data_IF_582579900867
#
_entry.id   IF_582579900867
#
_cell.length_a   1.000
_cell.length_b   1.000
_cell.length_c   1.000
_cell.angle_alpha   90.00
_cell.angle_beta   90.00
_cell.angle_gamma   90.00
#
_symmetry.space_group_name_H-M   'P 1'
#
loop_
_entity.id
_entity.type
_entity.pdbx_description
1 polymer ?
#
# COMPACT_ATOMS: atom_id res chain seq x y z
N UNK A 1 -24.60 18.46 -43.09
CA UNK A 1 -23.20 17.57 -43.82
C UNK A 1 -22.22 18.80 -43.75
N UNK A 2 -21.49 18.76 -42.64
CA UNK A 2 -20.16 19.35 -42.17
C UNK A 2 -19.04 18.82 -43.13
N UNK A 3 -18.06 19.76 -43.36
CA UNK A 3 -17.86 18.80 -44.50
C UNK A 3 -16.17 18.22 -43.68
N UNK A 4 -16.02 16.93 -44.11
CA UNK A 4 -14.75 15.51 -43.47
C UNK A 4 -13.48 16.13 -44.74
N UNK A 5 -13.13 17.40 -45.08
CA UNK A 5 -12.11 17.82 -45.48
C UNK A 5 -11.53 18.71 -44.66
N UNK A 6 -11.64 18.94 -43.58
CA UNK A 6 -10.37 19.49 -42.52
C UNK A 6 -9.79 18.94 -41.53
N UNK A 7 -10.14 17.49 -41.69
CA UNK A 7 -9.56 16.43 -40.59
C UNK A 7 -8.37 15.63 -41.27
N UNK A 8 -7.59 16.42 -41.66
CA UNK A 8 -6.03 15.95 -42.41
C UNK A 8 -5.46 16.07 -40.93
N UNK A 9 -4.10 15.23 -40.63
CA UNK A 9 -3.05 15.76 -39.41
C UNK A 9 -2.41 16.80 -39.97
N UNK A 10 -2.42 18.28 -39.36
CA UNK A 10 -1.29 19.42 -39.14
C UNK A 10 -0.18 18.85 -38.74
N UNK A 11 1.16 18.74 -40.17
CA UNK A 11 1.91 18.91 -39.58
C UNK A 11 2.76 19.92 -39.07
N UNK A 12 3.30 19.58 -38.18
CA UNK A 12 4.17 20.77 -36.86
C UNK A 12 3.78 20.64 -35.51
N UNK A 13 4.77 21.31 -34.70
CA UNK A 13 4.54 21.31 -33.15
C UNK A 13 3.54 22.60 -32.59
N UNK A 14 2.71 22.28 -32.60
CA UNK A 14 1.49 23.30 -31.70
C UNK A 14 1.84 23.69 -30.38
N UNK A 15 2.29 24.61 -29.79
CA UNK A 15 2.63 25.33 -28.73
C UNK A 15 1.25 25.14 -27.76
N UNK A 16 0.62 24.44 -26.41
CA UNK A 16 -0.46 25.01 -25.71
C UNK A 16 0.12 26.17 -24.73
N UNK A 17 -1.22 27.12 -24.71
CA UNK A 17 -0.89 27.98 -23.94
C UNK A 17 -2.25 27.66 -22.75
N UNK A 18 -3.07 26.99 -23.31
CA UNK A 18 -4.42 27.25 -22.18
C UNK A 18 -5.81 26.63 -23.35
N UNK A 19 -6.52 26.81 -22.87
CA UNK A 19 -8.18 26.15 -23.18
C UNK A 19 -7.99 25.02 -24.19
N UNK A 20 -8.38 24.55 -25.58
CA UNK A 20 -8.95 23.73 -26.25
C UNK A 20 -7.91 23.76 -27.29
N UNK A 21 -7.19 23.12 -27.75
CA UNK A 21 -6.49 22.75 -29.03
C UNK A 21 -7.14 22.24 -30.31
N UNK A 22 -6.88 22.48 -31.49
CA UNK A 22 -7.10 21.65 -32.30
C UNK A 22 -7.12 20.42 -32.34
N UNK A 23 -8.21 20.06 -33.26
CA UNK A 23 -8.27 17.92 -33.00
C UNK A 23 -7.70 17.46 -34.04
N UNK A 24 -6.79 17.82 -34.91
CA UNK A 24 -6.21 17.44 -35.94
C UNK A 24 -4.50 17.47 -35.28
N UNK A 25 -3.88 18.11 -34.44
CA UNK A 25 -2.56 18.58 -34.48
C UNK A 25 -2.16 16.76 -34.04
N UNK A 26 -0.33 16.85 -34.88
CA UNK A 26 0.20 15.05 -34.00
C UNK A 26 1.65 16.08 -32.75
N UNK A 27 2.11 16.69 -32.95
CA UNK A 27 3.17 16.82 -31.76
C UNK A 27 2.25 18.50 -31.12
N UNK A 28 2.16 17.93 -29.41
CA UNK A 28 2.52 19.22 -28.76
C UNK A 28 3.50 19.30 -27.81
N UNK A 29 3.76 20.84 -27.68
CA UNK A 29 4.86 21.23 -26.37
C UNK A 29 3.44 22.10 -25.19
N UNK A 30 3.75 21.51 -24.26
CA UNK A 30 2.78 22.42 -23.11
C UNK A 30 3.98 24.11 -22.90
N UNK A 31 3.78 25.02 -22.88
CA UNK A 31 4.23 26.24 -22.65
C UNK A 31 4.69 26.41 -21.09
N UNK A 32 5.65 26.82 -20.63
CA UNK A 32 6.31 26.58 -19.50
C UNK A 32 5.42 27.60 -18.68
N UNK A 33 4.39 28.35 -19.21
CA UNK A 33 3.60 29.05 -18.16
C UNK A 33 2.65 28.53 -17.85
N UNK A 34 2.22 27.13 -18.40
CA UNK A 34 0.97 26.53 -18.07
C UNK A 34 1.49 25.79 -16.90
N UNK A 35 0.44 25.93 -15.81
CA UNK A 35 0.56 24.99 -14.61
C UNK A 35 -0.44 24.03 -14.73
N UNK A 36 -1.61 24.22 -15.51
CA UNK A 36 -3.20 23.41 -14.77
C UNK A 36 -3.04 22.95 -16.84
N UNK A 37 -3.60 21.61 -17.42
CA UNK A 37 -3.91 21.33 -18.74
C UNK A 37 -5.47 21.33 -18.44
N UNK A 38 -6.11 22.24 -19.13
CA UNK A 38 -7.85 22.17 -19.36
C UNK A 38 -8.09 21.35 -19.60
N UNK A 39 -9.87 21.31 -19.05
CA UNK A 39 -10.60 20.39 -19.17
C UNK A 39 -10.59 20.50 -20.63
N UNK A 40 -10.81 18.61 -21.27
CA UNK A 40 -11.01 18.47 -23.09
C UNK A 40 -9.83 19.07 -23.84
N UNK A 41 -8.89 19.71 -23.50
CA UNK A 41 -7.72 20.60 -23.56
C UNK A 41 -7.41 19.83 -25.39
N UNK A 42 -6.81 18.41 -25.33
CA UNK A 42 -6.50 17.77 -26.20
C UNK A 42 -7.88 16.99 -26.63
N UNK A 43 -9.10 16.82 -26.43
CA UNK A 43 -9.80 15.65 -25.85
C UNK A 43 -10.08 15.28 -27.92
N UNK A 44 -10.65 14.29 -28.49
CA UNK A 44 -10.20 13.81 -29.62
C UNK A 44 -9.26 14.22 -30.63
N UNK A 45 -7.98 14.08 -30.20
CA UNK A 45 -7.31 14.53 -30.71
C UNK A 45 -6.52 12.47 -31.34
N UNK A 46 -7.09 12.25 -32.29
CA UNK A 46 -6.54 10.95 -32.70
C UNK A 46 -4.89 10.17 -33.48
N UNK A 47 -4.67 11.84 -34.38
CA UNK A 47 -3.71 12.40 -34.82
C UNK A 47 -2.29 12.67 -33.53
N UNK A 48 -2.39 12.85 -32.61
CA UNK A 48 -1.71 13.53 -31.73
C UNK A 48 -0.76 12.15 -31.03
N UNK A 49 0.58 12.04 -31.29
CA UNK A 49 1.80 10.75 -31.05
C UNK A 49 2.44 11.29 -29.80
N UNK A 50 2.35 12.45 -29.69
CA UNK A 50 3.56 13.37 -28.91
C UNK A 50 2.99 14.33 -28.12
N UNK A 51 3.59 14.58 -26.68
CA UNK A 51 3.20 15.60 -25.75
C UNK A 51 4.19 16.00 -25.07
N UNK A 52 5.12 17.07 -25.44
CA UNK A 52 6.22 17.62 -24.65
C UNK A 52 5.66 18.16 -23.35
N UNK A 53 5.74 17.62 -21.91
CA UNK A 53 5.07 18.27 -21.04
C UNK A 53 6.67 18.95 -19.99
N UNK A 54 6.39 19.68 -18.89
CA UNK A 54 7.26 20.31 -18.19
C UNK A 54 7.47 20.15 -17.17
N UNK A 55 8.27 19.95 -15.99
CA UNK A 55 8.02 19.76 -14.45
C UNK A 55 7.28 20.84 -13.37
N UNK A 56 6.74 21.52 -14.09
CA UNK A 56 5.69 22.67 -13.97
C UNK A 56 4.25 22.19 -13.70
N UNK A 57 3.62 21.26 -14.32
CA UNK A 57 2.40 20.80 -14.63
C UNK A 57 1.79 20.47 -13.22
N UNK A 58 0.78 20.58 -12.45
CA UNK A 58 -0.08 20.44 -11.05
C UNK A 58 -1.05 19.59 -11.16
N UNK A 59 -1.68 19.65 -12.43
CA UNK A 59 -2.84 19.30 -12.44
C UNK A 59 -2.98 18.98 -14.15
N UNK A 60 -4.04 17.58 -14.36
CA UNK A 60 -4.24 17.59 -15.67
C UNK A 60 -5.95 17.22 -15.21
N UNK A 61 -6.71 18.02 -16.26
CA UNK A 61 -8.47 18.07 -15.77
C UNK A 61 -9.05 16.93 -16.86
N UNK A 62 -9.73 17.30 -16.06
CA UNK A 62 -11.05 16.15 -17.03
C UNK A 62 -11.13 16.33 -18.61
N UNK A 63 -11.33 14.78 -18.93
CA UNK A 63 -11.20 14.70 -20.27
C UNK A 63 -9.78 15.32 -21.01
N UNK A 64 -9.37 15.85 -20.96
CA UNK A 64 -7.87 16.74 -21.24
C UNK A 64 -7.08 16.08 -22.54
N UNK A 65 -6.74 14.33 -22.47
CA UNK A 65 -6.44 13.65 -23.53
C UNK A 65 -7.63 12.40 -23.72
N UNK A 66 -8.67 12.46 -23.56
CA UNK A 66 -9.68 12.21 -23.55
C UNK A 66 -9.80 11.45 -25.18
N UNK A 67 -10.04 10.30 -25.28
CA UNK A 67 -9.75 9.74 -27.27
C UNK A 67 -8.57 10.27 -27.90
N UNK A 68 -7.46 10.12 -27.52
CA UNK A 68 -5.87 10.49 -27.98
C UNK A 68 -5.39 9.15 -28.42
N UNK A 69 -5.95 8.26 -29.24
CA UNK A 69 -5.75 6.75 -29.93
C UNK A 69 -4.45 6.15 -29.91
N UNK A 70 -3.33 7.71 -30.45
CA UNK A 70 -2.12 7.59 -31.46
C UNK A 70 -1.39 8.41 -29.77
N UNK A 71 -1.86 8.98 -28.82
CA UNK A 71 -0.88 8.97 -27.83
C UNK A 71 -0.15 7.97 -27.02
N UNK A 72 1.43 7.66 -27.20
CA UNK A 72 1.82 6.44 -26.83
C UNK A 72 2.52 6.71 -25.41
N UNK A 73 2.89 8.14 -24.69
CA UNK A 73 3.42 8.33 -24.24
C UNK A 73 3.42 9.55 -23.02
N UNK A 74 3.25 9.83 -22.23
CA UNK A 74 3.31 11.41 -21.45
C UNK A 74 4.21 11.32 -19.78
N UNK A 75 4.74 12.38 -20.22
CA UNK A 75 5.19 12.45 -18.50
C UNK A 75 4.62 13.58 -17.32
N UNK A 76 4.22 12.28 -16.46
CA UNK A 76 3.39 12.99 -15.61
C UNK A 76 3.76 13.22 -14.15
N UNK A 77 5.25 13.62 -14.22
CA UNK A 77 6.63 13.85 -12.91
C UNK A 77 5.70 15.26 -12.47
N UNK A 78 5.96 15.12 -11.14
CA UNK A 78 5.40 16.10 -10.48
C UNK A 78 3.48 16.46 -10.43
N UNK A 79 2.96 16.05 -11.04
CA UNK A 79 1.33 15.91 -11.61
C UNK A 79 0.95 15.35 -10.22
N UNK A 80 0.56 16.08 -9.28
CA UNK A 80 -0.43 15.36 -8.07
C UNK A 80 -1.35 14.46 -8.80
N UNK A 81 -2.38 15.40 -9.11
CA UNK A 81 -4.00 14.75 -9.37
C UNK A 81 -3.81 14.94 -10.85
N UNK A 82 -4.57 14.09 -11.07
CA UNK A 82 -5.53 13.14 -12.44
C UNK A 82 -6.81 13.18 -12.22
N UNK A 83 -7.49 14.27 -13.04
CA UNK A 83 -9.57 14.42 -13.17
C UNK A 83 -9.69 13.28 -13.81
N UNK A 84 -11.11 13.18 -13.93
CA UNK A 84 -12.00 12.06 -14.07
C UNK A 84 -12.01 11.95 -15.54
N UNK A 85 -11.80 10.61 -16.77
CA UNK A 85 -11.36 10.47 -17.91
C UNK A 85 -10.29 11.10 -18.78
N UNK A 86 -9.31 11.74 -17.90
CA UNK A 86 -8.18 12.48 -18.57
C UNK A 86 -7.17 12.00 -19.32
N UNK A 87 -7.04 10.45 -19.40
CA UNK A 87 -6.49 9.36 -20.57
C UNK A 87 -7.62 8.63 -20.92
N UNK A 88 -8.42 8.50 -21.04
CA UNK A 88 -9.52 7.66 -20.79
C UNK A 88 -9.63 7.52 -23.13
N UNK A 89 -9.52 5.94 -23.00
CA UNK A 89 -9.58 5.42 -24.27
C UNK A 89 -8.01 6.56 -25.23
N UNK A 90 -6.98 6.43 -24.70
CA UNK A 90 -5.46 6.65 -24.92
C UNK A 90 -4.86 5.68 -25.49
N UNK A 91 -3.94 5.96 -26.47
CA UNK A 91 -2.84 4.62 -26.99
C UNK A 91 -1.58 4.35 -26.14
N UNK A 92 -1.51 5.04 -24.40
CA UNK A 92 -0.48 4.84 -23.55
C UNK A 92 0.25 3.90 -23.88
N UNK A 93 0.98 3.44 -23.41
CA UNK A 93 2.25 2.58 -23.84
C UNK A 93 2.63 2.93 -22.33
N UNK A 94 3.10 3.30 -21.74
CA UNK A 94 4.03 4.17 -20.78
C UNK A 94 3.37 5.67 -19.89
N UNK A 95 3.63 5.76 -18.74
CA UNK A 95 3.23 6.42 -18.30
C UNK A 95 4.34 6.73 -16.90
N UNK A 96 4.92 7.94 -16.83
CA UNK A 96 5.86 8.59 -15.52
C UNK A 96 5.30 9.21 -14.56
N UNK A 97 4.14 8.96 -13.50
CA UNK A 97 3.80 8.93 -12.53
C UNK A 97 4.10 8.80 -10.99
N UNK A 98 5.43 8.99 -10.54
CA UNK A 98 5.78 8.87 -9.58
C UNK A 98 5.39 9.55 -8.41
N UNK A 99 4.86 11.01 -8.79
CA UNK A 99 4.66 11.62 -7.62
C UNK A 99 2.99 11.81 -7.97
N UNK A 100 2.07 10.97 -8.51
CA UNK A 100 0.50 11.15 -8.44
C UNK A 100 0.30 10.66 -7.09
N UNK A 101 -0.37 11.57 -6.40
CA UNK A 101 -1.13 11.07 -5.24
C UNK A 101 -2.40 10.97 -5.38
N UNK A 102 -3.15 10.72 -6.14
CA UNK A 102 -4.92 10.98 -6.62
C UNK A 102 -5.17 10.78 -8.25
N UNK A 103 -5.87 9.62 -8.40
CA UNK A 103 -5.95 9.34 -10.11
C UNK A 103 -7.59 9.35 -9.55
N UNK A 104 -8.13 9.95 -10.23
CA UNK A 104 -9.88 10.15 -10.42
C UNK A 104 -10.10 8.77 -11.19
N UNK A 105 -12.18 9.26 -11.15
CA UNK A 105 -12.92 8.38 -11.96
C UNK A 105 -12.26 8.07 -13.53
N UNK A 106 -11.90 6.62 -13.61
CA UNK A 106 -11.98 6.15 -15.55
C UNK A 106 -10.70 7.33 -16.05
N UNK A 107 -9.98 7.82 -15.23
CA UNK A 107 -8.64 8.47 -15.99
C UNK A 107 -8.16 7.85 -16.74
N UNK A 108 -7.66 6.59 -16.52
CA UNK A 108 -6.89 5.91 -17.44
C UNK A 108 -8.06 4.77 -18.17
N UNK A 109 -8.93 4.88 -18.21
CA UNK A 109 -10.17 3.64 -18.51
C UNK A 109 -9.53 3.34 -20.54
N UNK A 110 -9.97 2.33 -20.29
CA UNK A 110 -9.54 1.75 -21.59
C UNK A 110 -8.24 2.25 -22.67
N UNK A 111 -7.16 2.32 -22.24
CA UNK A 111 -5.69 2.53 -22.38
C UNK A 111 -5.42 0.95 -22.35
N UNK A 112 -5.76 0.28 -23.60
CA UNK A 112 -5.53 -1.22 -24.18
C UNK A 112 -4.30 -1.25 -23.78
N UNK A 113 -3.28 -0.71 -24.21
CA UNK A 113 -1.78 -0.72 -24.86
C UNK A 113 -1.04 -0.01 -23.48
N UNK A 114 -1.26 0.36 -22.10
CA UNK A 114 -0.52 0.65 -21.17
C UNK A 114 0.17 -0.59 -20.48
N UNK A 115 1.20 -1.26 -20.23
CA UNK A 115 1.63 -2.32 -19.94
C UNK A 115 2.19 -1.66 -18.46
N UNK A 116 3.17 -0.77 -18.17
CA UNK A 116 3.87 -0.29 -16.94
C UNK A 116 3.60 1.35 -16.82
N UNK A 117 3.23 1.21 -15.21
CA UNK A 117 3.13 2.65 -14.48
C UNK A 117 3.64 2.54 -13.13
N UNK A 118 4.46 3.09 -12.76
CA UNK A 118 5.35 3.52 -11.54
C UNK A 118 4.30 4.49 -10.52
N UNK A 119 4.16 4.02 -9.42
CA UNK A 119 3.52 5.01 -8.43
C UNK A 119 4.46 4.36 -7.53
N UNK A 120 4.89 5.85 -7.10
CA UNK A 120 5.71 6.39 -5.54
C UNK A 120 4.69 6.49 -4.17
N UNK A 121 4.01 7.40 -4.85
CA UNK A 121 3.39 8.54 -3.92
C UNK A 121 1.93 8.36 -3.60
N UNK A 122 1.56 7.26 -5.07
CA UNK A 122 -0.23 7.23 -4.93
C UNK A 122 -1.19 6.67 -4.03
N UNK A 123 -2.05 7.41 -3.38
CA UNK A 123 -2.57 7.05 -2.08
C UNK A 123 -3.95 6.97 -2.36
N UNK A 124 -4.68 7.69 -3.35
CA UNK A 124 -6.06 6.99 -3.83
C UNK A 124 -6.19 6.51 -5.41
N UNK A 125 -6.95 6.07 -5.63
CA UNK A 125 -7.41 5.32 -6.87
C UNK A 125 -8.68 5.07 -7.16
N UNK A 126 -9.29 6.27 -7.36
CA UNK A 126 -10.75 6.11 -7.78
C UNK A 126 -11.85 5.05 -8.74
N UNK A 127 -12.76 5.08 -8.69
CA UNK A 127 -13.62 3.94 -9.54
C UNK A 127 -13.30 3.90 -10.97
N UNK A 128 -12.96 2.36 -11.41
CA UNK A 128 -12.93 2.73 -12.97
C UNK A 128 -11.42 2.92 -13.20
N UNK A 129 -10.75 3.78 -12.57
CA UNK A 129 -9.48 4.27 -13.27
C UNK A 129 -8.44 3.70 -13.95
N UNK A 130 -8.19 2.06 -14.21
CA UNK A 130 -7.39 1.81 -14.99
C UNK A 130 -8.31 0.64 -15.47
N UNK A 131 -9.30 0.77 -15.80
CA UNK A 131 -10.36 -0.36 -16.42
C UNK A 131 -9.94 -0.84 -17.73
N UNK A 132 -9.87 -1.96 -18.23
CA UNK A 132 -9.62 -1.99 -19.36
C UNK A 132 -8.23 -1.64 -19.69
N UNK A 133 -7.28 -2.25 -19.14
CA UNK A 133 -6.15 -1.98 -19.27
C UNK A 133 -5.16 -3.57 -19.82
N UNK A 134 -3.37 -2.78 -19.89
CA UNK A 134 -2.87 -4.40 -20.16
C UNK A 134 -1.89 -4.08 -19.39
N UNK A 135 -1.83 -3.68 -18.23
CA UNK A 135 -1.04 -3.31 -16.83
C UNK A 135 -0.39 -4.99 -16.60
N UNK A 136 0.84 -5.42 -16.21
CA UNK A 136 1.12 -6.25 -16.21
C UNK A 136 1.64 -6.97 -14.84
N UNK A 137 2.32 -5.85 -14.12
CA UNK A 137 2.53 -5.70 -12.52
C UNK A 137 2.21 -4.27 -12.04
N UNK A 138 2.04 -4.45 -10.85
CA UNK A 138 1.21 -3.29 -10.09
C UNK A 138 1.98 -2.97 -8.42
N UNK A 139 3.01 -2.22 -8.45
CA UNK A 139 3.16 -1.90 -7.10
C UNK A 139 2.50 -0.50 -6.75
N UNK A 140 2.25 -0.46 -5.32
CA UNK A 140 1.63 0.49 -4.46
C UNK A 140 1.60 0.43 -3.18
N UNK A 141 3.03 1.36 -3.12
CA UNK A 141 3.64 1.33 -1.59
C UNK A 141 2.67 2.19 -1.03
N UNK A 142 2.11 3.24 -0.93
CA UNK A 142 1.83 4.43 0.29
C UNK A 142 0.14 4.18 -0.09
N UNK A 143 -0.58 3.17 -0.91
CA UNK A 143 -2.05 3.40 -1.44
C UNK A 143 -2.91 3.38 -0.02
N UNK A 144 -3.79 4.14 -0.11
CA UNK A 144 -4.98 4.16 1.47
C UNK A 144 -6.34 3.50 0.88
N UNK A 145 -6.58 3.95 -0.72
CA UNK A 145 -7.55 3.70 -1.00
C UNK A 145 -7.58 3.02 -2.60
N UNK A 146 -8.53 1.93 -2.92
CA UNK A 146 -8.44 1.31 -4.07
C UNK A 146 -10.22 1.33 -4.43
N UNK A 147 -10.68 1.93 -5.42
CA UNK A 147 -12.12 2.06 -6.08
C UNK A 147 -12.46 0.84 -6.48
N UNK A 148 -13.96 0.73 -6.47
CA UNK A 148 -14.96 0.08 -7.11
C UNK A 148 -14.19 -0.02 -8.70
N UNK A 149 -14.31 -1.32 -9.08
CA UNK A 149 -14.12 -1.44 -10.68
C UNK A 149 -12.58 -0.69 -10.88
N UNK A 150 -11.68 -0.73 -10.13
CA UNK A 150 -10.23 0.17 -10.44
C UNK A 150 -9.17 -0.39 -11.42
N UNK A 151 -9.45 -1.65 -11.51
CA UNK A 151 -8.30 -2.44 -12.31
C UNK A 151 -9.17 -3.62 -13.19
N UNK A 152 -11.05 -3.41 -13.67
CA UNK A 152 -11.51 -4.39 -14.06
C UNK A 152 -11.03 -4.38 -15.66
N UNK A 153 -10.83 -6.09 -15.59
CA UNK A 153 -10.42 -6.49 -16.99
C UNK A 153 -9.09 -6.38 -17.68
N UNK A 154 -8.22 -6.31 -16.75
CA UNK A 154 -6.75 -6.14 -16.77
C UNK A 154 -6.47 -7.63 -17.11
N UNK A 155 -6.69 -8.60 -18.09
CA UNK A 155 -6.66 -9.84 -18.24
C UNK A 155 -5.00 -10.50 -18.31
N UNK A 156 -3.83 -8.95 -18.60
CA UNK A 156 -2.68 -9.61 -18.33
C UNK A 156 -1.81 -9.22 -16.57
N UNK A 157 -2.68 -8.72 -15.88
CA UNK A 157 -2.25 -8.48 -14.42
C UNK A 157 -1.98 -9.58 -14.03
N UNK A 158 -0.40 -10.27 -13.16
CA UNK A 158 -0.27 -11.11 -12.90
C UNK A 158 0.12 -11.04 -11.35
N UNK A 159 0.99 -9.76 -11.09
CA UNK A 159 1.52 -9.43 -9.79
C UNK A 159 1.40 -8.14 -9.10
N UNK A 160 0.85 -8.51 -8.28
CA UNK A 160 0.49 -6.84 -7.28
C UNK A 160 1.71 -6.84 -5.79
N UNK A 161 1.69 -5.87 -5.86
CA UNK A 161 2.60 -5.43 -4.52
C UNK A 161 1.91 -4.22 -3.92
N UNK A 162 0.88 -4.47 -2.38
CA UNK A 162 -0.03 -3.97 -1.88
C UNK A 162 0.37 -3.51 -0.41
N UNK A 163 0.05 -2.42 0.24
CA UNK A 163 0.10 -2.44 2.12
C UNK A 163 -0.90 -2.99 2.50
N UNK A 164 -0.41 -3.67 3.78
CA UNK A 164 -1.25 -3.94 4.55
C UNK A 164 -1.75 -2.81 5.46
N UNK A 165 -3.45 -2.82 4.40
CA UNK A 165 -4.33 -1.90 5.03
C UNK A 165 -5.42 -2.55 5.14
N UNK A 166 -6.53 -3.38 6.28
CA UNK A 166 -7.56 -3.59 6.65
C UNK A 166 -8.65 -2.98 5.41
N UNK A 167 -8.83 -1.30 5.38
CA UNK A 167 -9.87 -0.93 4.39
C UNK A 167 -9.10 -0.38 3.15
N UNK A 168 -8.06 -1.03 2.74
CA UNK A 168 -8.02 -0.52 0.71
C UNK A 168 -8.65 -0.89 0.47
N UNK A 169 -9.79 -1.62 0.25
CA UNK A 169 -10.72 -1.76 -0.72
C UNK A 169 -12.06 -0.83 -0.66
N UNK A 170 -11.73 0.32 -1.79
CA UNK A 170 -13.34 1.41 -1.28
C UNK A 170 -14.61 0.24 -1.32
N UNK A 171 -15.63 0.38 0.01
CA UNK A 171 -16.99 -0.08 -0.56
C UNK A 171 -17.50 1.11 -0.39
N UNK A 172 -18.65 1.44 -1.41
CA UNK A 172 -19.50 2.14 -1.25
C UNK A 172 -20.59 1.86 -0.15
N UNK A 173 -20.87 3.26 0.67
CA UNK A 173 -21.29 2.88 2.45
C UNK A 173 -23.07 3.17 2.11
N UNK A 174 -22.95 3.21 0.70
CA UNK A 174 -24.41 3.42 -0.07
C UNK A 174 -25.48 2.26 -0.52
N UNK A 175 -24.21 1.73 -1.37
CA UNK A 175 -24.20 0.33 -2.31
C UNK A 175 -25.45 -0.28 -1.09
N UNK A 176 -26.40 -1.40 -1.45
CA UNK A 176 -27.13 -2.24 -1.21
C UNK A 176 -26.19 -3.52 -0.40
N UNK A 177 -26.10 -4.25 0.01
CA UNK A 177 -25.26 -5.34 0.34
C UNK A 177 -25.13 -6.28 -0.74
N UNK A 178 -26.40 -6.13 -1.23
CA UNK A 178 -26.91 -7.55 -2.31
C UNK A 178 -25.84 -7.20 -3.98
N UNK A 179 -25.21 -5.47 -3.84
CA UNK A 179 -24.57 -5.28 -4.91
C UNK A 179 -22.65 -5.11 -4.32
N UNK A 180 -22.39 -5.06 -3.44
CA UNK A 180 -20.53 -5.59 -2.89
C UNK A 180 -19.87 -6.07 -3.35
N UNK A 181 -20.24 -6.08 -4.86
CA UNK A 181 -19.27 -6.76 -6.08
C UNK A 181 -18.06 -6.18 -5.51
N UNK A 182 -17.33 -7.56 -4.86
CA UNK A 182 -15.80 -6.93 -5.23
C UNK A 182 -14.71 -6.78 -6.25
N UNK A 183 -14.64 -5.68 -7.11
CA UNK A 183 -15.24 -5.56 -8.44
C UNK A 183 -13.50 -5.53 -8.65
N UNK A 184 -12.94 -4.61 -8.02
CA UNK A 184 -11.20 -3.66 -8.22
C UNK A 184 -10.13 -5.01 -8.89
N UNK A 185 -10.00 -5.59 -9.15
CA UNK A 185 -9.77 -6.52 -9.63
C UNK A 185 -10.46 -7.76 -10.38
N UNK A 186 -11.63 -7.69 -10.63
CA UNK A 186 -11.93 -8.50 -11.94
C UNK A 186 -11.81 -8.73 -13.00
N UNK A 187 -11.49 -9.70 -13.75
CA UNK A 187 -11.11 -10.31 -15.05
C UNK A 187 -9.89 -10.31 -15.05
N UNK A 188 -8.96 -10.18 -14.05
CA UNK A 188 -7.91 -10.07 -13.30
C UNK A 188 -6.91 -11.26 -13.02
N UNK A 189 -5.91 -11.88 -13.80
CA UNK A 189 -4.97 -13.34 -14.09
C UNK A 189 -3.97 -12.97 -12.58
N UNK A 190 -4.40 -12.18 -11.81
CA UNK A 190 -3.33 -12.38 -10.42
C UNK A 190 -2.81 -13.67 -9.85
N UNK A 191 -1.97 -14.18 -9.62
CA UNK A 191 -1.10 -15.64 -9.54
C UNK A 191 -0.22 -14.97 -8.19
N UNK A 192 -0.26 -13.32 -8.25
CA UNK A 192 1.11 -13.10 -6.68
C UNK A 192 0.83 -12.11 -6.22
N UNK A 193 0.96 -12.10 -5.19
CA UNK A 193 0.57 -11.25 -4.29
C UNK A 193 1.91 -10.52 -3.22
N UNK A 194 2.29 -9.74 -3.15
CA UNK A 194 3.50 -9.37 -2.25
C UNK A 194 2.84 -7.85 -1.05
N UNK A 195 3.18 -8.44 0.05
CA UNK A 195 3.12 -6.89 1.33
C UNK A 195 4.23 -6.43 1.25
N UNK A 196 3.91 -5.47 1.19
CA UNK A 196 4.84 -3.90 1.42
C UNK A 196 4.69 -3.08 2.49
N UNK A 197 5.86 -2.61 3.08
CA UNK A 197 5.93 -1.75 4.12
C UNK A 197 6.04 -2.66 5.55
N UNK A 198 6.38 -2.16 6.38
CA UNK A 198 7.16 -2.40 7.89
C UNK A 198 6.57 -3.70 8.46
N UNK A 199 5.59 -4.53 7.92
CA UNK A 199 5.08 -5.59 7.71
C UNK A 199 6.05 -7.02 8.32
N UNK A 200 7.52 -6.74 7.51
CA UNK A 200 8.74 -7.86 7.64
C UNK A 200 8.74 -7.51 9.28
N UNK A 201 9.24 -6.54 9.24
CA UNK A 201 9.73 -5.55 10.61
C UNK A 201 8.97 -5.64 11.93
N UNK A 202 7.46 -5.80 11.90
CA UNK A 202 6.64 -6.07 13.10
C UNK A 202 7.02 -7.55 12.97
N UNK A 203 6.61 -8.83 12.02
CA UNK A 203 6.56 -10.19 12.60
C UNK A 203 7.93 -10.37 12.73
N UNK A 204 8.94 -9.86 12.75
CA UNK A 204 10.72 -9.86 13.11
C UNK A 204 10.88 -9.54 14.59
N UNK A 205 10.07 -8.57 14.79
CA UNK A 205 9.96 -7.97 16.63
C UNK A 205 8.72 -9.16 17.24
N UNK A 206 7.99 -9.86 16.78
CA UNK A 206 7.50 -10.56 17.72
C UNK A 206 8.55 -11.77 18.57
N UNK A 207 8.16 -11.91 19.95
CA UNK A 207 8.69 -12.43 20.75
C UNK A 207 8.82 -14.19 20.33
N UNK A 208 7.86 -14.56 20.05
CA UNK A 208 8.55 -16.57 20.25
C UNK A 208 7.94 -16.83 18.51
N UNK A 209 9.34 -17.50 18.31
CA UNK A 209 9.96 -18.15 17.20
C UNK A 209 8.67 -18.68 16.44
N UNK A 210 7.40 -19.75 16.98
CA UNK A 210 6.62 -19.84 16.63
C UNK A 210 5.60 -18.84 16.16
N UNK A 211 5.43 -17.80 16.57
CA UNK A 211 4.23 -16.77 15.79
C UNK A 211 5.19 -15.96 14.93
N UNK A 212 6.18 -15.66 14.71
CA UNK A 212 6.76 -15.11 13.08
C UNK A 212 6.79 -16.75 12.27
N UNK A 213 6.95 -17.98 12.89
CA UNK A 213 6.72 -19.12 11.98
C UNK A 213 5.06 -18.84 11.48
N UNK A 214 4.09 -18.74 11.60
CA UNK A 214 2.55 -18.64 11.11
C UNK A 214 2.50 -17.52 10.71
N UNK A 215 2.79 -15.97 11.59
CA UNK A 215 3.13 -14.68 10.52
C UNK A 215 3.55 -14.96 8.68
N UNK A 216 4.52 -15.61 8.87
CA UNK A 216 4.97 -15.94 7.86
C UNK A 216 4.57 -16.68 6.92
N UNK A 217 3.65 -18.05 7.48
CA UNK A 217 2.85 -18.89 6.78
C UNK A 217 1.58 -18.24 6.53
N UNK A 218 1.18 -17.35 7.24
CA UNK A 218 -0.45 -16.86 6.41
C UNK A 218 0.02 -15.50 5.44
N UNK A 219 0.98 -14.60 5.77
CA UNK A 219 1.63 -13.44 4.56
C UNK A 219 1.72 -14.82 3.28
N UNK A 220 1.88 -16.04 3.39
CA UNK A 220 2.85 -16.82 1.64
C UNK A 220 1.53 -17.73 1.55
N UNK A 221 0.72 -17.97 2.24
CA UNK A 221 -0.73 -18.61 1.99
C UNK A 221 -1.48 -18.31 0.56
N UNK A 222 -1.28 -16.58 0.63
CA UNK A 222 -2.40 -16.14 -0.30
C UNK A 222 -1.73 -16.52 -2.05
N UNK A 223 -0.49 -16.22 -2.42
CA UNK A 223 -0.09 -16.89 -3.49
C UNK A 223 -0.35 -18.37 -3.55
N UNK A 224 -0.59 -19.34 -3.00
CA UNK A 224 -1.60 -20.64 -2.97
C UNK A 224 -2.82 -20.18 -3.06
N UNK A 225 -3.55 -19.76 -2.61
CA UNK A 225 -5.09 -19.85 -2.44
C UNK A 225 -5.37 -18.66 -3.97
N UNK A 226 -4.77 -18.39 -4.60
CA UNK A 226 -4.70 -17.57 -5.75
C UNK A 226 -4.46 -18.55 -7.02
N UNK A 227 -3.51 -19.26 -6.67
CA UNK A 227 -3.25 -20.18 -7.86
C UNK A 227 -4.36 -21.35 -8.10
N UNK A 228 -5.30 -21.74 -6.64
CA UNK A 228 -6.21 -22.55 -6.78
C UNK A 228 -7.43 -22.17 -6.99
N UNK A 229 -7.54 -20.75 -7.51
CA UNK A 229 -8.93 -20.26 -7.99
C UNK A 229 -9.18 -20.28 -9.20
N UNK A 230 -10.65 -21.04 -9.36
CA UNK A 230 -11.10 -20.84 -10.52
C UNK A 230 -11.58 -20.00 -11.09
N UNK A 231 -11.68 -18.61 -10.76
CA UNK A 231 -12.38 -17.35 -10.81
C UNK A 231 -11.55 -16.26 -10.49
N UNK A 232 -11.16 -15.40 -12.14
CA UNK A 232 -10.56 -14.34 -11.68
C UNK A 232 -11.58 -12.89 -11.23
N UNK A 233 -12.77 -13.49 -11.09
CA UNK A 233 -14.16 -12.11 -10.41
C UNK A 233 -14.08 -12.65 -9.23
N UNK A 234 -13.24 -13.71 -8.64
CA UNK A 234 -13.53 -13.34 -6.72
C UNK A 234 -11.79 -12.99 -6.08
N UNK A 235 -11.04 -12.83 -7.21
CA UNK A 235 -9.66 -12.03 -6.85
C UNK A 235 -9.59 -11.01 -5.90
N UNK A 236 -10.69 -9.95 -6.16
CA UNK A 236 -10.50 -9.20 -4.86
C UNK A 236 -11.21 -9.06 -3.56
N UNK A 237 -12.07 -10.30 -3.34
CA UNK A 237 -12.55 -10.99 -2.06
C UNK A 237 -11.68 -11.43 -2.14
N UNK A 238 -10.97 -12.81 -2.16
CA UNK A 238 -9.62 -13.54 -1.84
C UNK A 238 -8.33 -12.97 -1.20
N UNK A 239 -8.11 -11.35 -1.77
CA UNK A 239 -6.89 -10.53 -1.23
C UNK A 239 -7.53 -9.58 0.00
N UNK A 240 -8.76 -9.07 -0.35
CA UNK A 240 -9.24 -8.49 0.96
C UNK A 240 -9.31 -9.50 2.25
N UNK A 241 -9.78 -10.44 2.35
CA UNK A 241 -10.06 -11.65 3.49
C UNK A 241 -9.02 -12.17 3.65
N UNK A 242 -7.86 -12.10 2.95
CA UNK A 242 -6.41 -12.65 3.37
C UNK A 242 -5.73 -11.62 4.11
N UNK A 243 -6.09 -9.61 3.27
CA UNK A 243 -5.58 -8.71 4.25
C UNK A 243 -6.02 -8.74 5.64
N UNK A 244 -7.89 -8.92 5.51
CA UNK A 244 -8.09 -8.95 6.75
C UNK A 244 -7.93 -10.39 7.89
N UNK A 245 -7.47 -11.35 7.19
CA UNK A 245 -6.84 -12.49 8.47
C UNK A 245 -5.56 -12.17 9.01
N UNK A 246 -4.95 -11.45 7.96
CA UNK A 246 -3.03 -11.16 8.33
C UNK A 246 -3.28 -10.21 9.19
N UNK A 247 -4.54 -9.08 9.32
CA UNK A 247 -4.27 -7.81 10.27
C UNK A 247 -5.10 -8.43 11.46
N UNK A 248 -5.70 -9.30 11.54
CA UNK A 248 -6.38 -10.01 12.68
C UNK A 248 -5.50 -10.66 13.32
N UNK A 249 -4.70 -11.39 12.76
CA UNK A 249 -3.57 -11.84 13.40
C UNK A 249 -2.30 -11.60 14.42
N UNK A 250 -1.93 -10.13 13.32
CA UNK A 250 -1.47 -9.55 13.52
C UNK A 250 -2.03 -8.77 15.21
N UNK A 251 -2.70 -8.56 15.51
CA UNK A 251 -3.69 -7.92 16.56
C UNK A 251 -4.13 -9.08 17.39
N UNK A 252 -4.05 -10.31 17.53
CA UNK A 252 -4.02 -11.82 18.03
C UNK A 252 -2.36 -11.27 19.20
N UNK A 253 -1.47 -11.79 18.17
CA UNK A 253 0.04 -11.34 18.56
C UNK A 253 0.42 -10.57 19.39
N UNK A 254 -0.02 -9.14 18.65
CA UNK A 254 -0.05 -8.05 20.03
C UNK A 254 -0.49 -8.03 20.95
N UNK A 255 -1.89 -8.92 21.22
CA UNK A 255 -2.45 -8.77 22.48
C UNK A 255 -1.85 -10.16 23.38
N UNK A 256 -1.28 -11.01 23.06
CA UNK A 256 -0.62 -12.34 23.53
C UNK A 256 0.79 -12.02 23.92
N UNK A 257 1.54 -10.64 22.86
CA UNK A 257 2.40 -10.41 23.45
C UNK A 257 2.74 -9.50 24.78
N UNK A 258 1.32 -8.16 24.81
CA UNK A 258 1.01 -7.60 26.17
C UNK A 258 0.69 -8.24 26.92
N UNK A 259 0.19 -9.86 27.05
CA UNK A 259 -0.17 -10.25 28.57
C UNK A 259 1.09 -11.14 28.99
N UNK A 260 1.78 -11.70 28.10
CA UNK A 260 3.41 -12.07 28.70
C UNK A 260 4.25 -10.74 29.32
N UNK A 261 3.74 -9.53 28.50
CA UNK A 261 4.27 -8.83 29.08
C UNK A 261 3.72 -7.93 30.16
N UNK A 262 2.85 -8.31 30.57
CA UNK A 262 2.61 -7.91 31.82
C UNK A 262 2.37 -8.87 32.64
N UNK A 263 2.44 -10.44 31.98
CA UNK A 263 2.74 -11.18 33.65
C UNK A 263 3.99 -11.29 34.10
N UNK A 264 4.94 -10.84 33.10
CA UNK A 264 6.23 -10.96 33.58
C UNK A 264 7.08 -9.54 34.43
N UNK A 265 6.01 -7.92 33.92
CA UNK A 265 6.25 -7.38 35.30
C UNK A 265 5.39 -7.35 36.31
N UNK A 266 4.62 -8.14 36.56
CA UNK A 266 4.00 -8.80 37.96
C UNK A 266 4.81 -9.10 38.48
N UNK A 267 5.47 -10.58 38.14
CA UNK A 267 6.43 -11.28 38.52
C UNK A 267 7.69 -10.59 39.01
N UNK A 268 8.22 -9.68 38.09
CA UNK A 268 9.23 -8.48 38.65
C UNK A 268 8.89 -8.08 39.93
N UNK A 269 8.08 -7.34 40.03
CA UNK A 269 7.37 -6.58 40.89
C UNK A 269 7.72 -7.17 42.16
N UNK A 270 7.28 -8.58 42.53
CA UNK A 270 7.14 -9.22 43.69
C UNK A 270 7.79 -9.72 43.63
N UNK A 271 9.09 -10.10 42.88
CA UNK A 271 10.16 -10.37 43.24
C UNK A 271 10.56 -9.50 43.71
N UNK A 272 10.90 -8.09 43.45
CA UNK A 272 11.48 -6.98 43.82
C UNK A 272 10.49 -6.49 45.48
N UNK A 273 9.67 -6.67 45.71
CA UNK A 273 9.02 -6.50 46.57
C UNK A 273 9.66 -7.58 48.13
N UNK A 274 9.55 -8.86 47.55
CA UNK A 274 10.47 -9.88 47.85
C UNK A 274 11.54 -9.56 48.64
N UNK A 275 12.62 -9.29 47.93
CA UNK A 275 13.99 -8.80 47.54
C UNK A 275 14.35 -7.96 48.60
N UNK A 276 13.07 -6.58 48.83
CA UNK A 276 13.33 -5.81 49.70
C UNK A 276 12.85 -5.75 51.42
N UNK A 277 11.96 -7.03 51.02
CA UNK A 277 11.22 -7.31 52.66
C UNK A 277 12.63 -8.58 53.23
N UNK A 278 13.58 -9.24 52.26
CA UNK A 278 14.10 -9.80 52.82
C UNK A 278 15.55 -9.45 53.03
N UNK A 279 15.58 -7.76 53.14
CA UNK A 279 16.83 -7.16 53.45
C UNK A 279 16.22 -6.39 54.99
N UNK A 280 14.90 -6.56 54.87
CA UNK A 280 13.92 -5.73 56.21
C UNK A 280 14.24 -6.95 57.58
N UNK A 281 14.69 -7.86 57.27
CA UNK A 281 14.37 -8.96 58.47
C UNK A 281 15.76 -9.59 58.56
N UNK A 282 16.69 -8.72 57.80
CA UNK A 282 17.84 -9.13 58.11
C UNK A 282 18.64 -7.90 59.04
N UNK A 283 17.51 -6.57 59.34
CA UNK A 283 18.49 -5.77 60.02
C UNK A 283 17.03 -5.79 61.63
N UNK A 284 16.61 -6.87 61.71
CA UNK A 284 15.69 -7.15 62.73
C UNK A 284 16.35 -8.13 63.24
N UNK A 285 16.69 -9.03 62.93
CA UNK A 285 17.62 -10.48 63.23
C UNK A 285 19.15 -10.59 63.56
N UNK A 286 19.68 -9.86 64.00
CA UNK A 286 20.86 -9.26 64.70
C UNK A 286 20.96 -10.14 65.94
N UNK A 287 20.85 -11.28 65.74
CA UNK A 287 22.24 -11.87 66.70
C UNK A 287 22.33 -13.48 66.28
N UNK A 288 23.43 -13.06 66.12
CA UNK A 288 24.14 -14.74 66.32
C UNK A 288 23.55 -15.71 64.46
N UNK A 289 24.93 -15.59 63.52
CA UNK A 289 25.64 -16.60 63.44
C UNK A 289 26.30 -16.19 61.66
N UNK A 290 27.42 -15.96 61.08
CA UNK A 290 28.30 -15.64 60.75
C UNK A 290 27.34 -16.68 59.21
N UNK A 291 26.94 -16.22 58.31
CA UNK A 291 26.86 -16.87 57.48
C UNK A 291 27.50 -15.48 56.09
N UNK A 292 28.06 -16.20 54.87
CA UNK A 292 29.55 -15.39 53.76
C UNK A 292 28.37 -15.00 52.96
N UNK A 293 28.50 -13.74 52.65
CA UNK A 293 27.86 -12.69 51.71
C UNK A 293 28.11 -13.28 50.36
N UNK A 294 27.31 -13.84 49.52
CA UNK A 294 26.74 -13.77 47.94
C UNK A 294 27.17 -12.35 47.77
N UNK A 295 27.94 -11.90 47.14
CA UNK A 295 27.46 -10.77 46.90
C UNK A 295 26.81 -10.85 44.95
N UNK A 296 25.41 -10.79 45.09
CA UNK A 296 25.11 -10.60 44.16
C UNK A 296 24.88 -9.36 43.32
N UNK A 297 25.73 -9.45 42.08
CA UNK A 297 25.96 -8.37 41.55
C UNK A 297 24.66 -7.47 40.65
N UNK A 298 23.95 -6.66 41.50
CA UNK A 298 22.67 -5.95 41.04
C UNK A 298 22.33 -5.35 39.55
N UNK A 299 23.87 -4.86 39.01
CA UNK A 299 23.59 -5.12 37.45
C UNK A 299 23.92 -6.15 36.74
N UNK A 300 24.48 -7.20 36.91
CA UNK A 300 24.23 -8.61 36.37
C UNK A 300 22.67 -8.96 36.31
N UNK A 301 22.02 -9.27 37.25
CA UNK A 301 21.00 -9.18 37.08
C UNK A 301 19.77 -8.57 36.75
N UNK A 302 20.01 -7.30 36.74
CA UNK A 302 19.07 -6.49 35.99
C UNK A 302 19.40 -6.44 33.92
N UNK A 303 20.54 -7.62 33.79
CA UNK A 303 20.48 -7.47 31.83
C UNK A 303 20.30 -8.78 31.93
N UNK A 304 20.01 -9.53 33.07
CA UNK A 304 19.48 -11.11 32.69
C UNK A 304 18.85 -11.46 33.76
N UNK A 305 17.35 -11.12 33.61
CA UNK A 305 16.15 -11.62 34.49
C UNK A 305 16.01 -13.16 34.03
N UNK A 306 16.36 -13.96 34.90
CA UNK A 306 16.24 -15.74 34.39
C UNK A 306 14.78 -15.64 35.28
N UNK A 307 13.82 -16.25 35.43
CA UNK A 307 12.66 -16.63 35.83
C UNK A 307 12.27 -18.11 36.00
N UNK A 308 12.17 -18.57 36.60
CA UNK A 308 12.11 -20.19 36.45
C UNK A 308 10.62 -19.99 37.39
N UNK A 309 9.63 -20.64 36.66
CA UNK A 309 8.41 -20.95 37.46
C UNK A 309 8.26 -22.03 36.55
N UNK A 310 7.77 -22.85 37.98
CA UNK A 310 7.73 -24.18 38.11
C UNK A 310 6.49 -25.26 37.30
N UNK A 311 6.41 -24.29 35.69
CA UNK A 311 5.95 -25.16 34.31
C UNK A 311 6.89 -24.53 33.29
N UNK A 312 8.31 -25.20 33.50
CA UNK A 312 9.20 -25.03 32.08
C UNK A 312 9.84 -23.97 30.97
N UNK A 313 8.68 -22.66 31.49
CA UNK A 313 8.71 -21.85 30.54
C UNK A 313 10.22 -20.71 31.29
N UNK A 314 11.18 -20.96 30.63
CA UNK A 314 12.64 -20.14 30.78
C UNK A 314 11.76 -18.90 29.73
N UNK A 315 11.70 -17.76 30.80
CA UNK A 315 11.31 -16.56 29.55
C UNK A 315 12.24 -15.84 30.02
N UNK A 316 13.34 -15.76 29.11
CA UNK A 316 14.39 -14.79 29.17
C UNK A 316 14.24 -13.58 28.51
N UNK A 317 13.90 -12.74 29.43
CA UNK A 317 13.52 -11.02 28.35
C UNK A 317 14.69 -10.11 28.45
N UNK A 318 15.57 -10.63 27.45
CA UNK A 318 16.79 -9.53 27.22
C UNK A 318 16.50 -8.31 26.68
N UNK A 319 16.87 -7.24 27.19
CA UNK A 319 16.49 -5.66 27.14
C UNK A 319 15.27 -5.16 27.49
N UNK A 320 14.82 -5.44 28.73
CA UNK A 320 13.86 -4.56 29.13
C UNK A 320 14.12 -3.30 29.14
N UNK A 321 15.16 -2.53 29.42
CA UNK A 321 15.35 -1.16 29.98
C UNK A 321 15.37 -0.11 28.75
N UNK A 322 16.33 -0.94 27.30
CA UNK A 322 15.69 -0.18 25.96
C UNK A 322 14.52 0.14 25.54
N UNK A 323 13.55 -0.71 25.93
CA UNK A 323 12.20 -1.11 25.69
C UNK A 323 11.18 0.28 26.87
N UNK A 324 11.53 0.39 27.82
CA UNK A 324 11.49 1.89 28.80
C UNK A 324 11.78 3.55 28.11
N UNK A 325 11.95 3.14 27.06
CA UNK A 325 12.64 4.89 26.62
C UNK A 325 12.08 5.37 25.10
N UNK A 326 11.25 4.24 24.62
CA UNK A 326 10.09 4.43 23.45
C UNK A 326 9.57 5.88 24.41
N UNK A 327 9.25 6.61 23.84
CA UNK A 327 8.38 8.00 23.93
C UNK A 327 7.55 7.37 22.85
#
# INVERSE_FOLDING_TARGET
MMNDIDNQPVGGIYVYRGGRAPNNITHAVIDKSVKVIDEGAFRNNPFLHTVEMHDGIDRVREEAFHLCHSLLYVNLRRVQILDSLAFANSGLTHVDGDDLEIIRDNAFQGCENLKKIAFSSLRVIEPCAFEDTDLRELNLPEVEQIGVCAFVSNSHLRRIAIPLKANLFFIDPLADDSEIVDTAFSGCHINHVDLIGSIHETVSSLHMESWRNDMTHEINQINKTLENSYSSKQNTAVIRWWLQSVCSRIEHYKTEHLKVLKAATVLLELALWKAKLSEKDEDESSDCAKVKRIKIDVEDARSEARGSCGAGMNIIIKNVLPFLELK
#
